data_IF_141140157285
#
_entry.id   IF_141140157285
#
_cell.length_a   1.000
_cell.length_b   1.000
_cell.length_c   1.000
_cell.angle_alpha   90.00
_cell.angle_beta   90.00
_cell.angle_gamma   90.00
#
_symmetry.space_group_name_H-M   'P 1'
#
loop_
_entity.id
_entity.type
_entity.pdbx_description
1 polymer ?
#
# COMPACT_ATOMS: atom_id res chain seq x y z
N UNK A 1 2.37 4.03 -13.05
CA UNK A 1 3.45 4.40 -13.15
C UNK A 1 3.61 3.90 -14.67
N UNK A 2 4.89 3.00 -15.04
CA UNK A 2 5.06 2.63 -16.02
C UNK A 2 3.59 1.88 -17.07
N UNK A 3 3.15 1.32 -16.55
CA UNK A 3 1.92 0.82 -17.14
C UNK A 3 1.42 1.83 -17.68
N UNK A 4 0.63 2.99 -16.89
CA UNK A 4 0.26 4.26 -17.54
C UNK A 4 1.18 5.47 -18.37
N UNK A 5 2.42 5.29 -18.60
CA UNK A 5 3.08 5.68 -19.66
C UNK A 5 3.08 4.92 -21.00
N UNK A 6 2.96 3.87 -20.53
CA UNK A 6 2.61 2.67 -22.43
C UNK A 6 1.22 2.90 -22.40
N UNK A 7 0.35 3.16 -21.81
CA UNK A 7 -1.16 3.09 -21.86
C UNK A 7 -1.21 4.42 -23.00
N UNK A 8 -0.30 5.30 -22.12
CA UNK A 8 -0.64 6.81 -23.02
C UNK A 8 -0.06 7.15 -24.62
N UNK A 9 1.24 6.16 -24.67
CA UNK A 9 1.92 5.87 -25.67
C UNK A 9 1.02 4.99 -27.16
N UNK A 10 0.12 4.02 -26.21
CA UNK A 10 -0.86 3.34 -27.34
C UNK A 10 -1.84 4.08 -27.73
N UNK A 11 -2.42 4.87 -26.91
CA UNK A 11 -3.97 5.17 -26.91
C UNK A 11 -3.70 6.62 -27.62
N UNK A 12 -2.76 6.87 -27.66
CA UNK A 12 -2.41 8.57 -28.13
C UNK A 12 -1.35 8.52 -29.76
N UNK A 13 -0.58 7.30 -29.65
CA UNK A 13 0.31 7.34 -31.20
C UNK A 13 -0.16 6.67 -31.81
N UNK A 14 -1.49 5.37 -31.15
CA UNK A 14 -1.95 4.58 -32.21
C UNK A 14 -1.07 2.89 -31.93
N UNK A 15 0.02 2.75 -30.96
CA UNK A 15 0.90 1.73 -30.80
C UNK A 15 0.15 0.81 -30.65
N UNK A 16 -0.28 -0.55 -31.47
CA UNK A 16 -0.12 -1.71 -31.05
C UNK A 16 -0.24 -1.96 -29.77
N UNK A 17 -1.86 -2.31 -29.10
CA UNK A 17 -2.16 -2.88 -27.57
C UNK A 17 -0.99 -4.09 -27.09
N UNK A 18 -0.85 -4.99 -28.06
CA UNK A 18 0.07 -6.53 -27.96
C UNK A 18 1.17 -5.78 -27.18
N UNK A 19 1.71 -4.75 -27.35
CA UNK A 19 3.47 -4.63 -27.10
C UNK A 19 3.13 -4.46 -25.53
N UNK A 20 1.99 -4.04 -24.64
CA UNK A 20 2.19 -4.09 -23.47
C UNK A 20 2.52 -5.80 -23.07
N UNK A 21 2.38 -6.79 -23.48
CA UNK A 21 2.12 -7.87 -22.98
C UNK A 21 3.59 -8.19 -23.33
N UNK A 22 4.14 -8.07 -24.50
CA UNK A 22 5.51 -8.43 -24.78
C UNK A 22 6.77 -7.86 -23.85
N UNK A 23 6.24 -6.32 -23.47
CA UNK A 23 6.81 -5.26 -22.26
C UNK A 23 6.97 -6.21 -21.02
N UNK A 24 5.72 -6.13 -20.61
CA UNK A 24 5.26 -7.19 -19.22
C UNK A 24 6.41 -8.39 -19.33
N UNK A 25 6.47 -9.12 -20.13
CA UNK A 25 6.97 -10.34 -20.63
C UNK A 25 8.32 -10.11 -19.88
N UNK A 26 9.18 -9.47 -20.86
CA UNK A 26 10.36 -9.30 -20.52
C UNK A 26 10.38 -8.40 -19.01
N UNK A 27 9.83 -7.03 -18.09
CA UNK A 27 10.34 -7.41 -17.02
C UNK A 27 10.02 -8.30 -16.18
N UNK A 28 9.16 -9.54 -16.48
CA UNK A 28 9.03 -10.29 -15.55
C UNK A 28 10.12 -11.56 -16.07
N UNK A 29 10.48 -12.00 -17.01
CA UNK A 29 11.71 -12.32 -17.18
C UNK A 29 13.00 -12.29 -16.31
N UNK A 30 13.13 -10.98 -16.93
CA UNK A 30 14.34 -9.78 -15.68
C UNK A 30 14.01 -10.18 -14.47
N UNK A 31 13.15 -10.05 -14.14
CA UNK A 31 12.56 -9.78 -12.43
C UNK A 31 12.95 -11.22 -11.98
N UNK A 32 12.43 -12.42 -13.04
CA UNK A 32 12.77 -13.45 -12.08
C UNK A 32 14.27 -13.77 -12.00
N UNK A 33 15.28 -13.50 -12.71
CA UNK A 33 16.20 -14.03 -13.02
C UNK A 33 17.18 -13.11 -11.56
N UNK A 34 16.54 -12.12 -11.52
CA UNK A 34 17.18 -10.76 -10.82
C UNK A 34 16.76 -11.30 -9.37
N UNK A 35 15.58 -11.99 -8.44
CA UNK A 35 14.97 -12.60 -7.59
C UNK A 35 15.77 -13.88 -7.09
N UNK A 36 16.06 -14.85 -8.21
CA UNK A 36 16.97 -15.92 -8.13
C UNK A 36 18.30 -15.57 -7.45
N UNK A 37 18.97 -14.45 -8.14
CA UNK A 37 20.28 -14.03 -7.69
C UNK A 37 20.49 -13.09 -6.30
N UNK A 38 19.38 -12.66 -5.57
CA UNK A 38 18.96 -11.95 -4.49
C UNK A 38 19.58 -13.00 -3.57
N UNK A 39 20.29 -12.07 -2.39
CA UNK A 39 20.95 -12.85 -1.54
C UNK A 39 19.58 -12.86 -0.07
N UNK A 40 19.07 -13.77 0.61
CA UNK A 40 18.29 -13.82 1.59
C UNK A 40 18.96 -13.00 2.84
N UNK A 41 17.71 -12.06 2.92
CA UNK A 41 18.40 -11.12 4.13
C UNK A 41 18.93 -12.08 5.27
N UNK A 42 19.79 -10.89 5.83
CA UNK A 42 21.19 -11.58 7.04
C UNK A 42 20.25 -12.15 7.73
N UNK A 43 19.47 -11.49 8.32
CA UNK A 43 18.55 -12.25 9.79
C UNK A 43 18.16 -13.71 9.44
N UNK A 44 17.38 -13.58 8.50
CA UNK A 44 17.13 -15.03 8.19
C UNK A 44 17.98 -16.00 7.97
N UNK A 45 18.85 -15.43 7.06
CA UNK A 45 20.07 -16.42 6.76
C UNK A 45 20.66 -17.36 7.98
N UNK A 46 21.28 -16.14 9.16
CA UNK A 46 21.91 -16.25 10.48
C UNK A 46 20.94 -16.95 11.10
N UNK A 47 19.59 -17.38 10.86
CA UNK A 47 18.74 -17.95 11.97
C UNK A 47 18.59 -19.28 11.16
N UNK A 48 18.31 -19.59 9.76
CA UNK A 48 18.69 -20.89 9.56
C UNK A 48 20.03 -21.35 9.36
N UNK A 49 21.03 -20.50 9.42
CA UNK A 49 22.77 -20.75 10.02
C UNK A 49 22.28 -21.48 10.95
N UNK A 50 21.73 -21.15 12.39
CA UNK A 50 21.62 -21.27 13.90
C UNK A 50 20.77 -22.97 13.90
N UNK A 51 20.11 -22.69 13.22
CA UNK A 51 19.01 -24.21 12.73
C UNK A 51 20.35 -25.19 12.48
N UNK A 52 20.64 -24.78 11.05
CA UNK A 52 21.66 -26.14 10.96
C UNK A 52 22.45 -26.47 12.02
N UNK A 53 23.27 -25.42 12.30
CA UNK A 53 24.47 -25.73 13.19
C UNK A 53 23.98 -26.72 14.55
N UNK A 54 22.94 -26.41 15.13
CA UNK A 54 22.30 -27.02 15.74
C UNK A 54 21.64 -28.44 15.95
N UNK A 55 21.36 -28.74 14.58
CA UNK A 55 21.01 -30.21 13.92
C UNK A 55 22.17 -30.78 13.80
N UNK A 56 22.88 -30.15 13.15
CA UNK A 56 24.37 -30.87 12.96
C UNK A 56 25.34 -31.31 13.79
N UNK A 57 25.10 -30.81 15.57
CA UNK A 57 25.92 -30.73 16.24
C UNK A 57 24.93 -32.11 17.35
N UNK A 58 23.91 -32.20 17.03
CA UNK A 58 23.20 -33.10 18.34
C UNK A 58 22.36 -34.06 17.56
N UNK A 59 22.39 -34.73 16.25
CA UNK A 59 21.86 -35.59 15.91
C UNK A 59 20.21 -36.07 16.52
N UNK A 60 19.89 -34.96 16.58
CA UNK A 60 18.73 -34.79 16.79
C UNK A 60 17.55 -34.96 15.53
N UNK A 61 16.66 -35.99 15.61
CA UNK A 61 15.26 -36.03 14.83
C UNK A 61 14.64 -34.62 14.30
N UNK A 62 14.41 -34.49 13.59
CA UNK A 62 13.31 -33.24 12.90
C UNK A 62 12.16 -32.98 13.82
N UNK A 63 11.29 -34.21 14.55
CA UNK A 63 10.28 -34.51 15.50
C UNK A 63 10.49 -33.71 16.72
N UNK A 64 12.04 -33.44 17.25
CA UNK A 64 11.93 -32.51 18.58
C UNK A 64 12.14 -30.74 18.43
N UNK A 65 11.85 -30.84 16.95
CA UNK A 65 11.51 -29.38 16.73
C UNK A 65 9.98 -28.52 17.10
N UNK A 66 9.32 -29.55 17.33
CA UNK A 66 7.96 -28.86 18.36
C UNK A 66 8.38 -27.96 19.60
N UNK A 67 9.72 -27.61 19.59
CA UNK A 67 9.94 -26.80 21.20
C UNK A 67 11.09 -25.55 21.05
N UNK A 68 11.32 -25.48 19.87
CA UNK A 68 12.38 -24.76 19.53
C UNK A 68 12.05 -23.02 19.66
N UNK A 69 12.04 -22.53 20.73
CA UNK A 69 11.49 -20.72 20.70
C UNK A 69 11.58 -20.31 19.25
N UNK A 70 12.64 -20.42 19.02
CA UNK A 70 12.62 -19.02 17.43
C UNK A 70 11.84 -19.62 15.80
N UNK A 71 11.44 -21.12 16.82
CA UNK A 71 10.25 -21.79 15.06
C UNK A 71 9.05 -22.08 15.66
N UNK A 72 8.21 -22.14 16.73
CA UNK A 72 7.37 -22.02 17.31
C UNK A 72 7.03 -20.67 17.98
N UNK A 73 7.46 -19.89 17.87
CA UNK A 73 7.17 -18.19 17.88
C UNK A 73 5.72 -18.37 17.69
N UNK A 74 4.77 -18.09 18.08
CA UNK A 74 3.55 -17.83 17.73
C UNK A 74 3.19 -16.49 17.39
N UNK A 75 2.63 -16.13 16.40
CA UNK A 75 2.53 -14.70 15.85
C UNK A 75 0.71 -14.08 16.77
N UNK A 76 1.58 -12.96 16.86
CA UNK A 76 0.51 -12.43 17.51
C UNK A 76 -0.74 -12.22 16.99
N UNK A 77 -1.64 -12.76 17.32
CA UNK A 77 -3.50 -12.36 16.27
C UNK A 77 -3.58 -11.02 16.26
N UNK A 78 -3.55 -9.95 17.80
CA UNK A 78 -3.42 -8.71 17.56
C UNK A 78 -2.28 -8.16 16.24
N UNK A 79 -1.54 -8.37 16.06
CA UNK A 79 -0.21 -7.71 15.44
C UNK A 79 -0.75 -7.58 13.62
N UNK A 80 -0.99 -8.81 13.32
CA UNK A 80 -1.79 -9.76 12.33
C UNK A 80 -3.29 -8.77 11.83
N UNK A 81 -4.02 -8.45 13.01
CA UNK A 81 -5.15 -8.06 12.79
C UNK A 81 -5.06 -6.30 12.58
N UNK A 82 -3.94 -5.43 13.18
CA UNK A 82 -4.02 -4.18 13.10
C UNK A 82 -2.96 -4.06 11.91
N UNK A 83 -1.79 -4.75 11.52
CA UNK A 83 -1.16 -4.99 10.54
C UNK A 83 -2.43 -5.00 9.02
N UNK A 84 -3.20 -5.77 9.26
CA UNK A 84 -4.65 -5.85 8.12
C UNK A 84 -4.84 -4.36 7.94
N UNK A 85 -5.61 -3.65 9.15
CA UNK A 85 -6.20 -2.31 9.03
C UNK A 85 -5.59 -1.46 8.24
N UNK A 86 -3.98 -1.70 8.28
CA UNK A 86 -3.32 -0.36 7.65
C UNK A 86 -2.98 -1.02 6.34
N UNK A 87 -2.79 -2.32 6.06
CA UNK A 87 -3.23 -2.26 4.74
C UNK A 87 -4.15 -2.45 3.68
N UNK A 88 -5.31 -1.86 4.55
CA UNK A 88 -6.66 -1.62 3.61
C UNK A 88 -6.66 -0.31 3.44
N UNK A 89 -5.73 0.69 3.96
CA UNK A 89 -5.83 1.94 3.82
C UNK A 89 -5.01 2.29 2.38
N UNK A 90 -4.08 1.85 1.33
CA UNK A 90 -3.28 1.82 0.41
C UNK A 90 -4.42 1.88 -0.89
N UNK A 91 -5.50 0.74 -1.08
CA UNK A 91 -6.00 0.83 -2.06
C UNK A 91 -6.96 1.92 -2.57
N UNK A 92 -7.96 2.03 -1.21
CA UNK A 92 -9.25 2.86 -1.07
C UNK A 92 -8.83 4.67 -2.24
N UNK A 93 -7.94 4.96 -1.13
CA UNK A 93 -7.50 6.13 -1.99
C UNK A 93 -6.94 6.19 -3.75
N UNK A 94 -6.53 4.85 -3.91
CA UNK A 94 -5.80 4.55 -5.13
C UNK A 94 -6.83 4.46 -6.25
N UNK A 95 -7.91 4.00 -5.42
CA UNK A 95 -9.10 3.46 -6.75
C UNK A 95 -10.22 4.85 -6.67
N UNK A 96 -10.24 5.53 -5.83
CA UNK A 96 -10.71 6.85 -5.87
C UNK A 96 -9.85 7.42 -6.76
N UNK A 97 -8.65 8.11 -6.89
CA UNK A 97 -7.58 8.78 -7.49
C UNK A 97 -8.20 7.97 -9.06
N UNK A 98 -7.89 6.88 -9.29
CA UNK A 98 -7.27 6.54 -10.91
C UNK A 98 -9.21 6.43 -11.56
N UNK A 99 -9.94 5.65 -10.97
CA UNK A 99 -10.79 5.40 -11.56
C UNK A 99 -12.43 6.14 -11.39
N UNK A 100 -12.67 6.35 -9.67
CA UNK A 100 -13.57 7.06 -9.32
C UNK A 100 -13.57 8.96 -10.17
N UNK A 101 -12.03 8.97 -9.75
CA UNK A 101 -12.11 10.84 -11.03
C UNK A 101 -11.98 10.31 -12.32
N UNK A 102 -11.45 9.10 -12.66
CA UNK A 102 -11.34 9.04 -14.36
C UNK A 102 -12.89 8.98 -14.34
N UNK A 103 -14.03 8.45 -14.24
CA UNK A 103 -15.55 8.08 -14.08
C UNK A 103 -15.58 10.28 -14.35
N UNK A 104 -15.36 10.74 -13.29
CA UNK A 104 -16.12 11.77 -13.40
C UNK A 104 -15.41 12.77 -14.69
N UNK A 105 -13.91 12.45 -15.05
CA UNK A 105 -13.09 13.05 -15.84
C UNK A 105 -14.13 12.54 -17.40
N UNK A 106 -14.45 11.28 -17.20
CA UNK A 106 -15.39 11.16 -18.74
C UNK A 106 -16.91 11.88 -18.70
N UNK A 107 -17.33 11.82 -17.48
CA UNK A 107 -19.25 11.97 -17.46
C UNK A 107 -19.01 13.55 -17.71
N UNK A 108 -18.54 14.25 -16.64
CA UNK A 108 -18.51 15.41 -16.48
C UNK A 108 -18.19 16.55 -17.48
N UNK A 109 -16.48 15.96 -17.78
CA UNK A 109 -16.00 17.07 -18.40
C UNK A 109 -15.55 16.23 -19.65
N UNK A 110 -16.12 15.57 -20.75
CA UNK A 110 -15.60 14.65 -21.61
C UNK A 110 -14.81 14.15 -22.09
N UNK A 111 -14.02 13.70 -21.65
CA UNK A 111 -12.52 13.02 -21.52
C UNK A 111 -12.46 12.36 -22.16
N UNK A 112 -12.10 11.65 -23.36
CA UNK A 112 -11.65 10.58 -23.98
C UNK A 112 -10.70 9.54 -23.24
N UNK A 113 -10.74 8.19 -23.19
CA UNK A 113 -10.13 7.04 -22.94
C UNK A 113 -8.47 8.02 -22.51
N UNK A 114 -8.23 8.70 -23.69
CA UNK A 114 -6.54 8.82 -24.16
C UNK A 114 -6.26 9.82 -23.15
N UNK A 115 -7.02 10.82 -22.85
CA UNK A 115 -7.04 11.97 -21.94
C UNK A 115 -7.42 11.54 -20.67
N UNK A 116 -7.84 10.79 -20.40
CA UNK A 116 -7.83 10.47 -19.03
C UNK A 116 -6.70 9.54 -18.73
N UNK A 117 -5.79 8.72 -19.34
CA UNK A 117 -4.98 8.13 -19.09
C UNK A 117 -3.89 8.69 -18.88
N UNK A 118 -3.71 9.94 -19.73
CA UNK A 118 -2.71 10.94 -19.78
C UNK A 118 -2.74 11.49 -18.68
N UNK A 119 -3.84 12.47 -17.89
CA UNK A 119 -3.72 13.02 -16.82
C UNK A 119 -3.70 11.78 -15.63
N UNK A 120 -3.99 10.88 -15.90
CA UNK A 120 -3.71 9.65 -14.57
C UNK A 120 -2.28 9.49 -15.01
N UNK A 121 -1.30 9.22 -15.87
CA UNK A 121 0.00 9.25 -16.17
C UNK A 121 0.76 10.50 -15.32
N UNK A 122 0.15 11.81 -15.34
CA UNK A 122 0.80 12.91 -14.83
C UNK A 122 0.66 12.85 -13.03
N UNK A 123 -0.94 12.71 -12.70
CA UNK A 123 -0.82 11.75 -11.69
C UNK A 123 0.16 11.37 -10.90
N UNK A 124 0.42 10.43 -11.75
CA UNK A 124 1.71 8.97 -11.65
C UNK A 124 2.88 9.79 -11.21
N UNK A 125 3.14 10.85 -12.37
CA UNK A 125 4.46 11.27 -11.64
C UNK A 125 4.97 11.97 -10.26
N UNK A 126 3.88 12.62 -10.19
CA UNK A 126 3.75 13.44 -9.09
C UNK A 126 3.68 12.13 -7.66
N UNK A 127 3.20 11.09 -7.86
CA UNK A 127 3.20 10.06 -6.86
C UNK A 127 4.82 9.10 -6.65
N UNK A 128 5.34 8.98 -8.04
CA UNK A 128 6.68 9.00 -8.10
C UNK A 128 7.68 9.61 -7.16
N UNK A 129 7.61 10.99 -7.32
CA UNK A 129 8.32 11.79 -6.59
C UNK A 129 8.02 11.66 -4.92
N UNK A 130 6.92 11.76 -4.84
CA UNK A 130 6.30 11.32 -3.44
C UNK A 130 6.65 10.39 -2.49
N UNK A 131 6.60 9.23 -3.22
CA UNK A 131 7.13 8.00 -2.80
C UNK A 131 9.00 8.07 -2.76
N UNK A 132 9.37 8.57 -3.18
CA UNK A 132 10.80 8.55 -4.00
C UNK A 132 11.29 9.85 -2.08
N UNK A 133 10.45 11.08 -1.99
CA UNK A 133 10.58 11.47 -1.20
C UNK A 133 10.14 11.45 0.23
N UNK A 134 9.46 10.57 0.24
CA UNK A 134 9.06 10.23 1.70
C UNK A 134 10.26 9.17 1.77
N UNK A 135 10.42 8.28 0.88
CA UNK A 135 11.92 7.51 1.21
C UNK A 135 13.36 8.00 1.73
N UNK A 136 13.27 9.20 1.22
CA UNK A 136 14.20 10.22 1.61
C UNK A 136 14.04 10.86 2.86
N UNK A 137 13.19 11.32 3.31
CA UNK A 137 12.91 11.78 4.43
C UNK A 137 12.84 10.87 5.73
N UNK A 138 12.38 9.43 5.28
CA UNK A 138 12.84 8.27 6.10
C UNK A 138 14.06 7.94 7.21
N UNK A 139 14.95 8.51 6.15
CA UNK A 139 16.60 8.47 6.39
C UNK A 139 16.71 9.84 7.85
N UNK A 140 15.78 10.75 7.45
CA UNK A 140 15.99 11.71 8.89
C UNK A 140 14.64 11.78 10.09
N UNK A 141 13.86 11.10 9.78
CA UNK A 141 12.44 11.47 10.46
C UNK A 141 11.87 10.20 10.62
N UNK A 142 11.64 9.96 11.76
CA UNK A 142 11.49 8.28 11.90
C UNK A 142 10.45 7.80 11.48
N UNK A 143 10.02 7.08 10.69
CA UNK A 143 9.20 6.67 9.57
C UNK A 143 7.46 6.40 10.25
N UNK A 144 7.38 5.87 11.96
CA UNK A 144 6.09 5.76 12.18
C UNK A 144 5.41 7.61 12.50
N UNK A 145 6.80 8.18 12.23
CA UNK A 145 6.33 9.57 12.67
C UNK A 145 5.46 10.44 11.61
N UNK A 146 6.23 10.07 10.29
CA UNK A 146 6.24 10.47 9.03
C UNK A 146 4.69 10.00 8.60
N UNK A 147 4.02 8.94 8.83
CA UNK A 147 2.89 8.03 8.33
C UNK A 147 1.62 8.73 9.40
N UNK A 148 2.12 8.73 10.40
CA UNK A 148 0.97 9.68 11.45
C UNK A 148 0.95 11.37 10.78
N UNK A 149 1.67 12.15 10.67
CA UNK A 149 1.32 13.28 10.09
C UNK A 149 0.66 13.24 8.81
N UNK A 150 0.91 12.44 7.81
CA UNK A 150 0.42 12.09 6.62
C UNK A 150 -0.89 11.99 7.15
N UNK A 151 -1.55 11.01 7.83
CA UNK A 151 -2.56 10.46 8.27
C UNK A 151 -3.72 11.26 8.83
N UNK A 152 -2.68 12.38 9.89
CA UNK A 152 -3.63 13.51 10.03
C UNK A 152 -4.17 14.38 9.23
N UNK A 153 -3.12 14.77 8.25
CA UNK A 153 -3.61 15.86 6.95
C UNK A 153 -4.70 15.10 6.13
N UNK A 154 -4.32 13.93 6.06
CA UNK A 154 -5.25 12.93 4.62
C UNK A 154 -6.56 13.07 5.92
N UNK A 155 -7.23 13.06 6.84
CA UNK A 155 -7.97 13.11 7.64
C UNK A 155 -8.99 14.28 7.57
N UNK A 156 -8.35 15.07 7.88
CA UNK A 156 -8.76 16.63 7.90
C UNK A 156 -9.67 16.85 6.36
N UNK A 157 -8.80 16.66 5.11
CA UNK A 157 -8.72 16.83 4.06
C UNK A 157 -9.95 15.89 3.90
N UNK A 158 -10.26 14.65 4.30
CA UNK A 158 -11.55 13.60 3.42
C UNK A 158 -12.75 14.37 3.98
N UNK A 159 -12.61 14.96 5.46
CA UNK A 159 -13.94 15.38 5.55
C UNK A 159 -14.56 16.61 4.72
N UNK A 160 -13.50 17.42 4.21
CA UNK A 160 -14.04 18.26 3.21
C UNK A 160 -14.06 17.63 1.97
N UNK A 161 -13.57 16.87 1.66
CA UNK A 161 -13.37 16.85 0.10
C UNK A 161 -15.08 16.22 -0.75
N UNK A 162 -16.24 15.89 -0.14
CA UNK A 162 -17.05 15.56 -0.38
C UNK A 162 -17.50 17.69 -1.17
N UNK A 163 -17.45 18.15 -0.24
CA UNK A 163 -17.36 19.56 -0.31
C UNK A 163 -16.39 20.06 -1.93
N UNK A 164 -15.46 19.73 -1.63
CA UNK A 164 -14.68 20.17 -2.73
C UNK A 164 -15.11 19.40 -4.18
N UNK A 165 -15.72 18.45 -4.51
CA UNK A 165 -16.16 17.52 -5.43
C UNK A 165 -17.43 18.76 -5.89
N UNK A 166 -18.22 18.47 -4.97
CA UNK A 166 -19.63 19.13 -5.37
C UNK A 166 -19.31 20.65 -6.21
N UNK A 167 -18.40 21.33 -5.72
CA UNK A 167 -17.44 22.92 -6.61
C UNK A 167 -16.52 22.32 -7.71
N UNK A 168 -16.35 21.40 -7.84
CA UNK A 168 -15.65 21.04 -9.25
C UNK A 168 -16.37 21.40 -10.38
N UNK A 169 -15.53 22.61 -11.12
CA UNK A 169 -16.27 22.83 -12.54
C UNK A 169 -15.19 22.66 -13.62
N UNK A 170 -13.87 22.28 -13.16
CA UNK A 170 -13.10 22.19 -13.83
C UNK A 170 -11.95 21.15 -14.24
N UNK A 171 -11.70 20.20 -14.68
CA UNK A 171 -10.20 18.96 -14.81
C UNK A 171 -9.62 19.41 -13.83
N UNK A 172 -9.06 20.93 -13.62
CA UNK A 172 -8.03 20.90 -13.06
C UNK A 172 -8.26 21.13 -11.81
N UNK A 173 -9.50 21.66 -11.25
CA UNK A 173 -9.86 21.22 -9.74
C UNK A 173 -9.85 19.79 -9.19
N UNK A 174 -10.40 19.39 -9.98
CA UNK A 174 -10.09 17.37 -9.73
C UNK A 174 -8.70 17.01 -9.85
N UNK A 175 -7.68 17.73 -10.90
CA UNK A 175 -6.54 17.09 -10.78
C UNK A 175 -6.10 17.54 -9.28
N UNK A 176 -6.43 18.83 -9.04
CA UNK A 176 -5.64 19.67 -7.65
C UNK A 176 -6.36 18.02 -6.18
N UNK A 177 -7.35 17.95 -6.31
CA UNK A 177 -7.97 16.98 -4.96
C UNK A 177 -7.55 15.71 -5.10
N UNK A 178 -7.13 14.50 -6.76
CA UNK A 178 -6.06 13.89 -6.75
C UNK A 178 -4.47 13.68 -6.41
N UNK A 179 -4.05 15.25 -6.29
CA UNK A 179 -3.01 15.60 -5.97
C UNK A 179 -2.62 15.57 -4.53
N UNK A 180 -3.66 16.18 -3.77
CA UNK A 180 -3.49 16.01 -2.47
C UNK A 180 -4.03 14.72 -1.79
N UNK A 181 -4.65 13.90 -2.36
CA UNK A 181 -4.85 12.50 -1.94
C UNK A 181 -3.81 11.52 -2.43
N UNK A 182 -2.76 11.81 -3.42
CA UNK A 182 -1.81 11.07 -3.63
C UNK A 182 -0.65 11.55 -3.28
N UNK A 183 -0.27 12.65 -2.44
CA UNK A 183 0.67 13.33 -1.70
C UNK A 183 0.52 12.59 -0.21
N UNK A 184 -1.00 12.66 0.17
CA UNK A 184 -0.88 12.40 1.86
C UNK A 184 -1.56 11.05 2.26
N UNK A 185 -2.26 10.17 0.82
CA UNK A 185 -2.89 9.32 1.40
C UNK A 185 -2.01 7.82 2.34
N UNK A 186 -2.76 7.54 3.15
CA UNK A 186 -2.42 6.72 4.14
C UNK A 186 -1.67 5.29 3.59
N UNK A 187 -0.60 4.61 3.81
CA UNK A 187 0.05 3.72 3.56
C UNK A 187 1.21 3.00 4.22
N UNK A 188 1.30 1.91 4.31
CA UNK A 188 2.69 1.44 4.94
C UNK A 188 3.81 2.06 4.72
N UNK A 189 4.21 2.32 3.59
CA UNK A 189 5.44 2.84 3.53
C UNK A 189 5.20 4.35 3.90
N UNK A 190 6.63 4.96 4.63
CA UNK A 190 7.91 4.23 4.41
C UNK A 190 7.84 3.08 6.30
N UNK A 191 7.05 2.95 6.82
CA UNK A 191 7.21 2.58 7.89
C UNK A 191 6.73 0.66 7.77
N UNK A 192 6.85 -0.18 6.29
CA UNK A 192 6.71 -1.35 6.09
C UNK A 192 7.80 -2.10 6.83
N UNK A 193 8.82 -1.60 6.93
CA UNK A 193 9.99 -2.38 7.80
C UNK A 193 9.70 -2.50 9.23
N UNK A 194 9.31 -1.79 10.15
CA UNK A 194 9.55 -1.27 11.06
C UNK A 194 7.69 -2.19 11.46
N UNK A 195 6.91 -2.64 11.23
CA UNK A 195 5.53 -3.36 11.33
C UNK A 195 6.17 -4.74 10.97
N UNK A 196 6.90 -4.99 9.83
CA UNK A 196 7.37 -6.07 9.80
C UNK A 196 8.44 -7.25 11.17
N UNK A 197 9.15 -6.25 12.09
CA UNK A 197 9.65 -6.27 13.22
C UNK A 197 9.27 -6.89 13.78
N UNK A 198 7.81 -6.75 14.37
CA UNK A 198 6.65 -7.37 15.14
C UNK A 198 6.33 -8.83 14.60
N UNK A 199 6.70 -9.45 13.29
CA UNK A 199 6.57 -10.36 12.81
C UNK A 199 7.85 -11.48 13.43
N UNK A 200 7.37 -12.83 13.43
CA UNK A 200 8.65 -13.88 13.61
C UNK A 200 9.24 -14.34 12.43
N UNK A 201 10.47 -14.27 12.55
CA UNK A 201 11.38 -14.07 11.77
C UNK A 201 10.89 -14.85 10.06
N UNK A 202 10.72 -16.60 10.77
CA UNK A 202 10.34 -17.89 9.65
C UNK A 202 9.00 -17.38 9.39
N UNK A 203 8.04 -16.27 9.79
CA UNK A 203 6.81 -16.41 9.51
C UNK A 203 6.53 -14.65 9.14
N UNK A 204 7.23 -14.06 8.73
CA UNK A 204 6.88 -12.63 8.29
C UNK A 204 7.22 -12.70 7.25
N UNK A 205 7.67 -13.02 6.05
CA UNK A 205 7.15 -13.00 4.61
C UNK A 205 5.77 -13.74 4.16
N UNK A 206 5.45 -14.77 4.68
CA UNK A 206 4.16 -15.24 4.70
C UNK A 206 2.72 -14.32 5.43
N UNK A 207 2.93 -14.38 6.69
CA UNK A 207 2.02 -13.58 7.21
C UNK A 207 1.98 -12.13 6.25
N UNK A 208 2.86 -11.16 6.32
CA UNK A 208 3.08 -9.79 5.12
C UNK A 208 2.40 -10.00 3.83
N UNK A 209 2.68 -10.92 3.15
CA UNK A 209 1.88 -11.15 2.00
C UNK A 209 0.68 -11.58 2.13
N UNK A 210 0.19 -12.61 3.03
CA UNK A 210 -0.89 -12.78 2.99
C UNK A 210 -2.06 -11.95 3.28
N UNK A 211 -1.28 -11.00 4.55
CA UNK A 211 -2.36 -9.95 4.72
C UNK A 211 -2.82 -8.78 3.57
N UNK A 212 -1.43 -8.55 3.01
CA UNK A 212 -1.60 -7.62 2.02
C UNK A 212 -2.69 -7.85 1.02
N UNK A 213 -2.69 -9.76 0.44
CA UNK A 213 -2.83 -10.06 -0.45
C UNK A 213 -4.77 -9.51 -0.31
N UNK A 214 -5.05 -10.39 1.46
CA UNK A 214 -6.36 -10.18 1.63
C UNK A 214 -7.31 -9.07 2.00
N UNK A 215 -6.20 -8.09 2.29
CA UNK A 215 -7.10 -6.69 2.57
C UNK A 215 -6.80 -6.33 1.11
N UNK A 216 -5.95 -6.29 0.11
CA UNK A 216 -6.13 -5.72 -1.82
C UNK A 216 -7.35 -6.35 -2.22
N UNK A 217 -7.74 -7.79 -1.62
CA UNK A 217 -8.92 -8.57 -2.61
C UNK A 217 -10.11 -7.85 -1.71
N UNK A 218 -10.50 -7.49 -0.80
CA UNK A 218 -11.84 -7.76 0.10
C UNK A 218 -11.95 -5.97 -0.39
N UNK A 219 -10.78 -4.82 -0.16
CA UNK A 219 -11.50 -3.84 -0.31
C UNK A 219 -11.18 -3.13 -1.94
N UNK A 220 -10.72 -4.21 -2.84
CA UNK A 220 -11.20 -3.94 -4.15
C UNK A 220 -12.55 -4.47 -4.54
N UNK A 221 -12.97 -5.44 -4.02
CA UNK A 221 -14.77 -5.57 -4.00
C UNK A 221 -15.37 -4.45 -3.47
N UNK A 222 -14.65 -3.71 -2.09
CA UNK A 222 -15.90 -2.89 -1.09
C UNK A 222 -15.50 -1.26 -2.22
N UNK A 223 -14.62 -0.98 -2.75
CA UNK A 223 -14.19 0.09 -3.86
C UNK A 223 -15.14 -0.26 -5.39
N UNK A 224 -14.97 -0.93 -5.71
CA UNK A 224 -15.19 -1.54 -7.30
C UNK A 224 -17.08 -1.23 -7.01
N UNK A 225 -18.05 -1.40 -5.96
CA UNK A 225 -19.33 -1.28 -5.84
C UNK A 225 -19.54 -0.03 -5.05
N UNK A 226 -18.74 -0.06 -3.75
CA UNK A 226 -19.41 0.59 -3.15
C UNK A 226 -19.43 2.44 -3.46
N UNK A 227 -18.45 2.76 -3.88
CA UNK A 227 -18.45 3.99 -4.53
C UNK A 227 -19.67 4.38 -5.54
N UNK A 228 -20.00 3.42 -6.19
CA UNK A 228 -20.78 3.69 -7.08
C UNK A 228 -22.27 3.88 -6.53
N UNK A 229 -22.46 2.75 -5.34
CA UNK A 229 -24.04 2.97 -4.73
C UNK A 229 -23.90 3.45 -3.52
N UNK A 230 -22.92 4.61 -2.83
CA UNK A 230 -22.94 5.38 -2.17
C UNK A 230 -23.46 6.51 -2.65
N UNK A 231 -22.36 6.92 -3.50
CA UNK A 231 -22.62 7.95 -4.39
C UNK A 231 -23.90 7.99 -5.36
N UNK A 232 -24.55 6.81 -5.60
CA UNK A 232 -25.80 7.52 -6.15
C UNK A 232 -26.67 7.67 -5.03
N UNK A 233 -26.73 6.84 -4.32
CA UNK A 233 -27.93 7.19 -3.15
C UNK A 233 -27.53 8.42 -2.40
N UNK A 234 -26.41 9.13 -1.91
CA UNK A 234 -26.28 9.56 -1.06
C UNK A 234 -25.30 11.13 -1.86
N UNK A 235 -25.01 11.13 -2.90
CA UNK A 235 -24.77 11.96 -3.93
C UNK A 235 -22.95 12.13 -3.35
N UNK A 236 -22.24 13.58 -3.02
CA UNK A 236 -21.00 13.33 -3.09
C UNK A 236 -20.91 12.63 -1.71
N UNK A 237 -21.59 13.15 -0.79
CA UNK A 237 -21.42 12.81 0.62
C UNK A 237 -21.47 11.07 0.95
N UNK A 238 -21.64 10.25 -0.10
CA UNK A 238 -21.60 8.99 0.07
C UNK A 238 -20.06 8.52 -0.59
N UNK A 239 -18.78 9.30 -0.53
CA UNK A 239 -18.08 8.87 -0.51
C UNK A 239 -16.72 8.73 1.09
N UNK A 240 -17.67 9.75 1.85
CA UNK A 240 -17.18 9.54 2.88
C UNK A 240 -17.57 7.93 4.17
N UNK A 241 -18.92 7.07 3.60
CA UNK A 241 -19.34 6.38 3.38
C UNK A 241 -17.90 4.70 3.59
N UNK A 242 -17.15 5.34 2.93
CA UNK A 242 -16.01 4.72 2.60
C UNK A 242 -14.96 4.88 3.31
N UNK A 243 -14.38 5.86 3.00
CA UNK A 243 -12.96 6.93 3.23
C UNK A 243 -12.74 6.77 4.97
N UNK A 244 -14.18 8.03 5.51
CA UNK A 244 -13.85 7.42 7.17
C UNK A 244 -13.37 6.48 7.45
N UNK A 245 -14.84 5.25 7.90
CA UNK A 245 -13.95 3.61 7.99
C UNK A 245 -12.37 3.30 8.15
N UNK A 246 -12.23 3.48 6.65
CA UNK A 246 -10.32 2.82 6.22
C UNK A 246 -9.47 4.06 7.29
N UNK A 247 -10.03 5.37 7.35
CA UNK A 247 -9.07 6.16 7.87
C UNK A 247 -8.99 6.01 9.57
N UNK A 248 -10.12 6.02 9.99
CA UNK A 248 -10.05 5.25 10.99
C UNK A 248 -9.76 4.48 11.57
N UNK A 249 -9.44 3.14 10.92
CA UNK A 249 -8.88 1.93 11.09
C UNK A 249 -7.55 2.12 10.70
N UNK A 250 -7.01 2.69 9.83
CA UNK A 250 -5.55 3.10 9.71
C UNK A 250 -4.67 3.92 10.89
N UNK A 251 -5.71 4.72 11.49
CA UNK A 251 -5.79 5.12 13.02
C UNK A 251 -5.12 4.47 14.28
N UNK A 252 -6.27 3.19 14.22
CA UNK A 252 -5.99 2.40 14.94
C UNK A 252 -5.02 1.07 14.96
N UNK A 253 -4.80 0.73 13.50
CA UNK A 253 -3.62 0.40 13.03
C UNK A 253 -2.01 1.35 13.23
N UNK A 254 -1.76 2.51 13.26
CA UNK A 254 -0.69 3.38 13.88
C UNK A 254 -0.30 3.25 15.12
N UNK A 255 -1.71 3.82 16.20
CA UNK A 255 -1.51 3.84 17.66
C UNK A 255 -1.47 2.84 18.20
N UNK A 256 -1.69 1.27 17.50
CA UNK A 256 -1.21 -0.09 18.08
C UNK A 256 0.36 0.13 17.69
N UNK A 257 0.97 0.04 16.69
CA UNK A 257 2.16 0.03 16.17
C UNK A 257 3.17 0.91 16.58
N UNK A 258 2.77 2.13 17.46
CA UNK A 258 3.47 3.54 18.00
C UNK A 258 3.79 2.98 19.42
N UNK A 259 2.37 2.64 20.30
CA UNK A 259 2.07 1.94 21.45
C UNK A 259 3.76 0.31 21.10
N UNK A 260 3.81 -0.41 20.68
CA UNK A 260 4.43 -1.68 20.58
C UNK A 260 6.19 -1.04 20.86
N UNK A 261 6.11 0.09 19.68
CA UNK A 261 7.46 0.81 19.53
C UNK A 261 7.63 1.10 20.99
N UNK A 262 7.51 2.05 21.59
CA UNK A 262 7.57 2.36 22.85
C UNK A 262 7.80 1.78 23.56
N UNK A 263 6.98 0.34 24.18
CA UNK A 263 7.55 -0.44 24.51
C UNK A 263 8.56 -1.56 24.79
N UNK A 264 8.79 -1.29 22.97
CA UNK A 264 10.73 -1.76 23.02
C UNK A 264 11.38 -1.55 23.58
N UNK A 265 10.88 -0.02 23.20
CA UNK A 265 12.29 1.19 23.68
C UNK A 265 12.81 1.11 25.38
N UNK A 266 11.87 1.21 25.88
CA UNK A 266 11.81 1.02 27.46
C UNK A 266 12.26 -0.02 28.09
N UNK A 267 11.90 -1.94 27.96
CA UNK A 267 12.38 -2.25 27.69
C UNK A 267 13.96 -2.89 27.37
N UNK A 268 14.30 -1.95 26.50
CA UNK A 268 16.25 -2.09 26.26
C UNK A 268 17.32 -0.77 26.86
N UNK A 269 16.72 -0.52 27.81
CA UNK A 269 17.15 0.12 28.94
C UNK A 269 17.41 -0.74 30.09
#
# INVERSE_FOLDING_TARGET
>A
MVALGFGFLITNYGFNWRYLFWFGMIIATIGTVARTNLREAQEFANAKLRLKTFFDNHFIDRKILKGDPILEEKVQKKTVFYYFLIQCAGPVPTYFVYFYCGNILRNSFGYGIGDIIYHNFLISIIQLFTTLLLAYLSYRIYPLKIIKVRWVIFSTFIIFCPYFLYRVSTPIHLFIIQLLIVLFAPDSAPASAIFYKYFPIFKRFTYSSIVYALAHAIISIVTSFGFIYCTKYMGQIGILCIMLPIVISYGFGIFYFVKLENMTVINSY
#
